data_IF_504674326940
#
_entry.id   IF_504674326940
#
_cell.length_a   1.000
_cell.length_b   1.000
_cell.length_c   1.000
_cell.angle_alpha   90.00
_cell.angle_beta   90.00
_cell.angle_gamma   90.00
#
_symmetry.space_group_name_H-M   'P 1'
#
loop_
_entity.id
_entity.type
_entity.pdbx_description
1 polymer ?
#
# COMPACT_ATOMS: atom_id res chain seq x y z
N UNK A 1 36.16 2.61 -7.95
CA UNK A 1 34.77 3.26 -7.67
C UNK A 1 34.26 2.24 -7.11
N UNK A 2 33.88 2.11 -5.33
CA UNK A 2 32.98 0.90 -4.98
C UNK A 2 31.78 1.93 -4.95
N UNK A 3 30.47 1.28 -5.21
CA UNK A 3 29.03 1.94 -5.19
C UNK A 3 28.62 0.77 -3.39
N UNK A 4 28.03 1.56 -2.80
CA UNK A 4 27.48 0.62 -1.33
C UNK A 4 25.93 1.01 -1.43
N UNK A 5 25.37 -0.36 -1.80
CA UNK A 5 24.26 -0.07 -2.00
C UNK A 5 23.11 0.08 -0.52
N UNK A 6 22.78 0.55 0.13
CA UNK A 6 21.92 1.25 0.92
C UNK A 6 20.30 0.54 0.68
N UNK A 7 19.89 -0.34 1.47
CA UNK A 7 18.59 -0.37 1.40
C UNK A 7 17.93 -0.05 2.92
N UNK A 8 16.43 0.44 2.62
CA UNK A 8 15.65 0.63 3.69
C UNK A 8 14.69 -0.20 3.65
N UNK A 9 14.30 -1.36 4.51
CA UNK A 9 12.93 -1.82 4.72
C UNK A 9 11.81 -1.09 4.30
N UNK A 10 10.90 -1.61 3.59
CA UNK A 10 9.29 -1.16 3.55
C UNK A 10 8.91 -0.51 4.72
N UNK A 11 7.85 0.36 5.06
CA UNK A 11 7.35 1.14 6.40
C UNK A 11 6.27 1.88 5.72
N UNK A 12 4.99 1.31 5.89
CA UNK A 12 3.52 2.40 6.13
C UNK A 12 3.53 3.88 6.69
N UNK A 13 4.06 4.94 5.73
CA UNK A 13 3.77 6.03 5.71
C UNK A 13 2.61 6.51 6.81
N UNK A 14 1.21 6.10 5.73
CA UNK A 14 0.12 6.31 5.91
C UNK A 14 -0.28 4.55 5.98
N UNK A 15 -1.66 4.42 6.93
CA UNK A 15 -2.11 3.39 6.72
C UNK A 15 -3.55 3.57 6.24
N UNK A 16 -3.91 2.20 6.09
CA UNK A 16 -5.75 2.52 5.70
C UNK A 16 -6.52 2.59 7.16
N UNK A 17 -7.82 2.59 7.09
CA UNK A 17 -8.38 3.10 8.14
C UNK A 17 -9.43 2.27 7.74
N UNK A 18 -10.43 1.70 8.70
CA UNK A 18 -11.73 0.99 8.42
C UNK A 18 -12.31 2.27 8.50
N UNK A 19 -13.59 1.47 7.48
CA UNK A 19 -14.56 2.69 6.88
C UNK A 19 -16.15 1.96 7.44
N UNK A 20 -17.11 2.71 7.44
CA UNK A 20 -18.62 2.20 7.49
C UNK A 20 -19.20 3.46 5.83
N UNK A 21 -19.32 2.62 5.09
CA UNK A 21 -19.93 3.44 3.93
C UNK A 21 -21.63 2.91 3.69
N UNK A 22 -22.31 3.99 3.71
CA UNK A 22 -24.09 4.11 2.97
C UNK A 22 -24.08 3.04 1.92
N UNK A 23 -24.73 2.11 1.55
CA UNK A 23 -25.32 1.23 0.58
C UNK A 23 -25.17 2.14 -1.16
N UNK A 24 -24.57 2.30 -2.07
CA UNK A 24 -24.37 2.69 -3.26
C UNK A 24 -23.62 3.97 -3.45
N UNK A 25 -22.83 3.90 -2.13
CA UNK A 25 -21.54 4.93 -2.33
C UNK A 25 -20.43 4.23 -2.45
N UNK A 26 -19.26 4.86 -2.64
CA UNK A 26 -18.36 5.12 -2.90
C UNK A 26 -17.19 5.16 -1.73
N UNK A 27 -16.85 3.84 -1.13
CA UNK A 27 -15.99 4.19 0.03
C UNK A 27 -13.94 3.99 -0.28
N UNK A 28 -13.13 5.17 0.06
CA UNK A 28 -11.92 5.29 -0.65
C UNK A 28 -11.05 4.70 0.64
N UNK A 29 -10.24 4.24 0.25
CA UNK A 29 -8.87 3.63 1.02
C UNK A 29 -7.79 4.16 0.60
N UNK A 30 -6.98 4.93 1.02
CA UNK A 30 -5.63 5.36 0.93
C UNK A 30 -4.32 4.59 1.48
N UNK A 31 -2.99 3.98 0.80
CA UNK A 31 -2.19 3.52 1.45
C UNK A 31 -0.57 4.39 1.04
N UNK A 32 0.09 4.48 1.73
CA UNK A 32 1.32 5.08 0.95
C UNK A 32 2.58 4.17 2.10
N UNK A 33 4.06 3.70 1.47
CA UNK A 33 4.87 3.36 1.87
C UNK A 33 6.01 3.54 1.34
N UNK A 34 7.53 3.58 2.30
CA UNK A 34 8.59 4.27 1.82
C UNK A 34 9.45 3.16 1.98
N UNK A 35 10.86 3.07 1.55
CA UNK A 35 11.92 2.20 1.24
C UNK A 35 12.57 2.08 -0.01
N UNK A 36 13.89 1.43 0.28
CA UNK A 36 14.20 1.53 -0.56
C UNK A 36 15.18 -0.06 -1.17
N UNK A 37 14.65 -0.40 -2.34
CA UNK A 37 13.86 0.14 -3.24
C UNK A 37 12.77 0.33 -3.49
N UNK A 38 12.08 1.33 -3.71
CA UNK A 38 10.06 1.93 -3.56
C UNK A 38 9.32 0.62 -3.68
N UNK A 39 8.71 0.71 -2.35
CA UNK A 39 7.68 -0.22 -1.94
C UNK A 39 6.40 -0.40 -3.20
N UNK A 40 6.35 -1.64 -3.57
CA UNK A 40 4.90 -2.06 -4.17
C UNK A 40 3.79 -1.82 -3.08
N UNK A 41 2.33 -1.21 -3.68
CA UNK A 41 1.64 -1.40 -2.51
C UNK A 41 0.50 -2.69 -3.62
N UNK A 42 0.17 -3.69 -2.83
CA UNK A 42 -0.64 -4.43 -3.02
C UNK A 42 -2.52 -4.12 -2.57
N UNK A 43 -3.59 -4.69 -2.95
CA UNK A 43 -4.79 -4.37 -2.09
C UNK A 43 -5.45 -5.90 -2.08
N UNK A 44 -5.69 -6.25 -1.16
CA UNK A 44 -6.58 -7.89 -1.28
C UNK A 44 -8.17 -7.35 -0.47
N UNK A 45 -9.09 -7.88 -1.18
CA UNK A 45 -10.06 -8.34 -0.82
C UNK A 45 -10.16 -9.42 -0.54
N UNK A 46 -10.92 -10.26 0.98
CA UNK A 46 -11.25 -11.17 1.27
C UNK A 46 -9.91 -12.10 1.36
N UNK A 47 -8.91 -11.74 1.31
CA UNK A 47 -7.71 -12.14 1.50
C UNK A 47 -7.23 -12.88 -0.53
N UNK A 48 -7.84 -12.33 -1.08
CA UNK A 48 -7.51 -12.31 -2.78
C UNK A 48 -7.24 -10.96 -3.17
N UNK A 49 -6.19 -11.10 -3.89
CA UNK A 49 -5.68 -10.02 -4.74
C UNK A 49 -7.17 -8.98 -5.89
N UNK A 50 -7.50 -7.86 -5.63
CA UNK A 50 -7.18 -7.38 -6.30
C UNK A 50 -6.70 -7.20 -7.25
N UNK A 51 -6.65 -7.30 -8.92
CA UNK A 51 -6.37 -6.58 -10.16
C UNK A 51 -6.95 -5.25 -10.28
N UNK A 52 -6.09 -4.07 -10.16
CA UNK A 52 -6.59 -2.81 -10.53
C UNK A 52 -7.03 -3.24 -12.25
N UNK A 53 -8.15 -3.02 -13.06
CA UNK A 53 -8.66 -2.95 -14.47
C UNK A 53 -8.16 -2.17 -14.92
#
# INVERSE_FOLDING_TARGET
NITVDVTVPPTLTKKPSNQICPNGRTARFECQAQGTPTPEIYWLKDAKNITVN
#
